data_IF_141076852158
#
_entry.id   IF_141076852158
#
_cell.length_a   1.000
_cell.length_b   1.000
_cell.length_c   1.000
_cell.angle_alpha   90.00
_cell.angle_beta   90.00
_cell.angle_gamma   90.00
#
_symmetry.space_group_name_H-M   'P 1'
#
loop_
_entity.id
_entity.type
_entity.pdbx_description
1 polymer ?
#
# COMPACT_ATOMS: atom_id res chain seq x y z
N UNK A 1 8.53 -18.65 -20.88
CA UNK A 1 7.56 -18.27 -20.17
C UNK A 1 6.50 -18.56 -20.51
N UNK A 2 6.03 -19.00 -21.32
CA UNK A 2 4.65 -18.77 -22.18
C UNK A 2 3.87 -19.53 -21.09
N UNK A 3 4.59 -20.76 -20.76
CA UNK A 3 3.81 -21.85 -19.99
C UNK A 3 3.07 -21.06 -18.42
N UNK A 4 4.21 -20.34 -18.11
CA UNK A 4 3.41 -19.45 -16.85
C UNK A 4 2.39 -18.50 -17.19
N UNK A 5 2.65 -17.74 -17.94
CA UNK A 5 1.50 -16.49 -19.01
C UNK A 5 0.10 -17.17 -18.64
N UNK A 6 -0.39 -18.60 -19.30
CA UNK A 6 -0.49 -19.48 -19.85
C UNK A 6 -1.86 -20.24 -18.43
N UNK A 7 -0.63 -20.70 -17.40
CA UNK A 7 -1.06 -20.71 -16.02
C UNK A 7 -2.21 -19.25 -15.44
N UNK A 8 -1.57 -18.34 -15.39
CA UNK A 8 -2.08 -17.53 -14.71
C UNK A 8 -3.71 -16.80 -15.71
N UNK A 9 -3.25 -16.91 -16.78
CA UNK A 9 -4.41 -16.25 -17.44
C UNK A 9 -5.58 -17.42 -17.39
N UNK A 10 -5.45 -18.77 -17.12
CA UNK A 10 -6.16 -19.88 -16.66
C UNK A 10 -6.52 -19.28 -15.48
N UNK A 11 -5.98 -19.07 -14.28
CA UNK A 11 -6.34 -18.52 -13.21
C UNK A 11 -7.57 -17.61 -12.70
N UNK A 12 -6.63 -16.01 -13.48
CA UNK A 12 -7.62 -15.46 -13.64
C UNK A 12 -9.01 -15.06 -14.58
N UNK A 13 -9.21 -16.25 -15.77
CA UNK A 13 -10.44 -16.36 -16.34
C UNK A 13 -11.18 -17.06 -15.17
N UNK A 14 -11.01 -18.48 -14.36
CA UNK A 14 -11.61 -19.08 -13.19
C UNK A 14 -11.85 -18.45 -12.35
N UNK A 15 -10.98 -17.47 -11.79
CA UNK A 15 -11.61 -16.91 -10.44
C UNK A 15 -12.59 -16.04 -11.17
N UNK A 16 -12.25 -14.95 -12.38
CA UNK A 16 -13.22 -14.16 -12.89
C UNK A 16 -15.19 -14.69 -12.91
N UNK A 17 -14.80 -15.93 -13.77
CA UNK A 17 -16.26 -17.18 -13.56
C UNK A 17 -16.42 -17.21 -12.16
N UNK A 18 -16.13 -17.85 -11.36
CA UNK A 18 -16.24 -18.31 -10.14
C UNK A 18 -17.03 -17.19 -9.41
N UNK A 19 -16.03 -15.56 -9.11
CA UNK A 19 -16.78 -14.75 -8.16
C UNK A 19 -17.96 -13.98 -8.97
N UNK A 20 -18.33 -14.42 -10.13
CA UNK A 20 -19.24 -13.73 -11.06
C UNK A 20 -20.46 -15.00 -11.10
N UNK A 21 -20.21 -16.42 -10.65
CA UNK A 21 -21.16 -17.15 -10.58
C UNK A 21 -21.81 -16.96 -8.65
N UNK A 22 -22.17 -16.04 -8.36
CA UNK A 22 -22.49 -15.47 -7.12
C UNK A 22 -23.62 -14.45 -7.26
N UNK A 23 -24.77 -14.33 -6.59
CA UNK A 23 -25.46 -12.82 -6.76
C UNK A 23 -25.22 -12.60 -5.11
N UNK A 24 -24.99 -10.86 -5.24
CA UNK A 24 -24.05 -10.08 -6.12
C UNK A 24 -22.60 -10.96 -6.24
N UNK A 25 -21.85 -10.56 -7.20
CA UNK A 25 -20.71 -11.21 -7.30
C UNK A 25 -19.52 -11.03 -6.13
N UNK A 26 -18.75 -11.88 -6.00
CA UNK A 26 -18.01 -11.77 -4.76
C UNK A 26 -17.07 -10.87 -5.32
N UNK A 27 -16.45 -9.56 -4.39
CA UNK A 27 -15.74 -9.03 -4.36
C UNK A 27 -14.62 -8.83 -3.64
N UNK A 28 -13.97 -9.90 -3.03
CA UNK A 28 -13.28 -10.22 -2.02
C UNK A 28 -12.30 -10.46 -3.02
N UNK A 29 -11.58 -10.69 -3.85
CA UNK A 29 -10.30 -10.83 -4.94
C UNK A 29 -9.90 -9.38 -4.41
N UNK A 30 -8.41 -9.66 -3.67
CA UNK A 30 -7.59 -8.55 -3.70
C UNK A 30 -6.66 -8.00 -4.19
N UNK A 31 -6.29 -9.55 -5.39
CA UNK A 31 -5.17 -9.05 -6.49
C UNK A 31 -4.78 -10.70 -6.73
N UNK A 32 -3.77 -11.09 -7.74
CA UNK A 32 -2.77 -11.56 -8.15
C UNK A 32 -1.52 -11.46 -7.98
N UNK A 33 -0.88 -11.78 -7.33
CA UNK A 33 0.62 -11.73 -7.70
C UNK A 33 1.22 -12.47 -8.54
N UNK A 34 2.12 -12.22 -9.74
CA UNK A 34 2.38 -13.04 -10.60
C UNK A 34 3.76 -14.15 -10.51
N UNK A 35 4.37 -13.66 -9.51
CA UNK A 35 5.62 -14.43 -9.34
C UNK A 35 6.50 -14.33 -7.80
N UNK A 36 6.62 -15.47 -6.56
CA UNK A 36 6.29 -14.56 -5.30
C UNK A 36 8.25 -14.93 -5.45
N UNK A 37 9.13 -14.44 -4.71
CA UNK A 37 10.48 -14.07 -4.65
C UNK A 37 11.08 -14.79 -5.83
N UNK A 38 11.23 -13.97 -7.05
CA UNK A 38 11.89 -14.53 -8.23
C UNK A 38 13.41 -14.05 -7.49
N UNK A 39 14.70 -15.61 -8.61
CA UNK A 39 15.96 -15.03 -8.11
C UNK A 39 16.53 -15.35 -9.75
N UNK A 40 16.07 -13.61 -10.43
CA UNK A 40 16.62 -13.78 -11.87
C UNK A 40 17.94 -13.85 -12.42
N UNK A 41 18.81 -13.27 -11.20
CA UNK A 41 20.23 -12.86 -11.74
C UNK A 41 20.34 -12.21 -12.50
N UNK A 42 21.76 -12.67 -14.02
CA UNK A 42 21.71 -12.39 -15.01
C UNK A 42 20.59 -12.50 -15.94
N UNK A 43 19.20 -12.55 -15.52
CA UNK A 43 18.17 -12.91 -16.10
C UNK A 43 17.49 -11.90 -15.93
N UNK A 44 17.67 -10.81 -14.81
CA UNK A 44 16.62 -9.40 -14.57
C UNK A 44 16.19 -8.99 -16.13
N UNK A 45 16.34 -8.87 -17.13
CA UNK A 45 15.73 -8.60 -18.33
C UNK A 45 14.54 -9.19 -18.56
N UNK A 46 14.88 -10.14 -18.92
CA UNK A 46 13.94 -11.33 -19.25
C UNK A 46 12.52 -11.44 -18.42
N UNK A 47 12.87 -11.55 -17.16
CA UNK A 47 11.97 -11.22 -15.76
C UNK A 47 11.01 -9.84 -15.64
N UNK A 48 11.87 -8.79 -16.40
CA UNK A 48 11.09 -7.35 -16.25
C UNK A 48 10.15 -7.29 -17.97
N UNK A 49 10.57 -7.90 -18.59
CA UNK A 49 9.67 -8.41 -19.76
C UNK A 49 8.78 -9.46 -19.68
N UNK A 50 9.25 -10.29 -19.04
CA UNK A 50 7.85 -11.24 -18.59
C UNK A 50 6.75 -10.44 -17.57
N UNK A 51 6.70 -9.83 -17.34
CA UNK A 51 6.33 -9.36 -15.84
C UNK A 51 4.74 -8.37 -17.31
N UNK A 52 5.84 -7.54 -17.63
CA UNK A 52 4.90 -6.81 -18.70
C UNK A 52 4.26 -6.82 -19.74
N UNK A 53 4.70 -8.36 -20.72
CA UNK A 53 4.02 -9.16 -21.08
C UNK A 53 2.51 -9.58 -20.81
N UNK A 54 3.29 -10.03 -19.49
CA UNK A 54 2.06 -11.18 -18.66
C UNK A 54 1.11 -10.40 -18.19
N UNK A 55 1.63 -8.59 -17.23
CA UNK A 55 0.72 -8.26 -17.40
C UNK A 55 -0.45 -7.44 -18.05
N UNK A 56 -0.08 -7.29 -19.48
CA UNK A 56 -0.69 -6.62 -20.21
C UNK A 56 -1.85 -7.84 -21.00
N UNK A 57 -1.26 -9.24 -20.60
CA UNK A 57 -2.22 -10.20 -21.18
C UNK A 57 -3.11 -10.84 -20.36
N UNK A 58 -3.33 -10.56 -18.95
CA UNK A 58 -4.00 -10.70 -18.11
C UNK A 58 -5.02 -9.28 -18.24
N UNK A 59 -4.18 -7.98 -18.06
CA UNK A 59 -5.47 -6.80 -18.33
C UNK A 59 -6.19 -6.87 -19.58
N UNK A 60 -6.34 -8.14 -20.53
CA UNK A 60 -7.19 -8.47 -21.11
C UNK A 60 -8.00 -9.13 -21.15
N UNK A 61 -8.32 -9.88 -19.94
CA UNK A 61 -8.88 -10.55 -19.23
C UNK A 61 -9.47 -9.77 -18.14
N UNK A 62 -8.95 -9.04 -17.44
CA UNK A 62 -9.51 -8.17 -16.42
C UNK A 62 -8.45 -6.80 -16.36
N UNK A 63 -9.60 -5.86 -16.58
CA UNK A 63 -8.67 -4.47 -16.62
C UNK A 63 -8.53 -3.97 -15.40
N UNK A 64 -9.22 -4.24 -14.43
CA UNK A 64 -9.17 -3.58 -13.09
C UNK A 64 -8.87 -4.67 -12.05
N UNK A 65 -8.78 -5.71 -11.67
CA UNK A 65 -8.10 -6.57 -10.94
C UNK A 65 -6.41 -6.60 -10.41
N UNK A 66 -6.54 -5.76 -9.18
CA UNK A 66 -4.81 -5.62 -8.62
C UNK A 66 -3.44 -6.67 -9.21
N UNK A 67 -2.51 -6.90 -9.85
CA UNK A 67 -1.61 -7.11 -10.42
C UNK A 67 -0.45 -6.89 -9.32
N UNK A 68 0.15 -7.84 -9.15
CA UNK A 68 1.08 -7.83 -7.87
C UNK A 68 2.55 -8.63 -8.34
N UNK A 69 3.42 -7.63 -8.51
CA UNK A 69 5.01 -8.32 -8.73
C UNK A 69 6.23 -8.05 -7.80
N UNK A 70 6.29 -9.22 -8.04
CA UNK A 70 7.46 -9.22 -6.39
C UNK A 70 9.10 -8.94 -7.03
N UNK A 71 9.13 -7.93 -5.87
CA UNK A 71 10.62 -7.26 -6.23
C UNK A 71 12.05 -7.72 -6.82
N UNK A 72 11.95 -9.19 -6.44
CA UNK A 72 12.80 -9.78 -6.81
C UNK A 72 14.34 -9.35 -5.74
N UNK A 73 14.40 -8.93 -4.92
CA UNK A 73 15.36 -8.06 -4.09
C UNK A 73 16.02 -6.76 -4.32
N UNK A 74 14.80 -6.06 -5.33
CA UNK A 74 15.72 -5.55 -6.09
C UNK A 74 14.83 -3.84 -6.09
N UNK A 75 14.08 -3.75 -4.75
CA UNK A 75 12.73 -2.93 -4.76
C UNK A 75 12.99 -1.64 -5.65
N UNK A 76 14.36 -0.66 -5.56
CA UNK A 76 14.12 -0.04 -6.23
C UNK A 76 14.17 0.14 -8.03
N UNK A 77 14.86 -1.15 -8.57
CA UNK A 77 14.87 -1.02 -10.05
C UNK A 77 13.29 -1.49 -10.48
N UNK A 78 12.61 -2.55 -9.70
CA UNK A 78 10.83 -3.10 -9.93
C UNK A 78 10.28 -1.47 -9.73
N UNK A 79 10.66 -0.91 -8.92
CA UNK A 79 9.66 0.26 -8.89
C UNK A 79 9.99 1.19 -10.09
N UNK A 80 11.08 1.54 -10.65
CA UNK A 80 11.28 1.84 -11.48
C UNK A 80 11.25 1.87 -12.94
N UNK A 81 10.68 0.44 -13.55
CA UNK A 81 10.00 -0.74 -14.23
C UNK A 81 8.66 0.00 -14.06
N UNK A 82 7.83 -0.11 -13.02
CA UNK A 82 6.41 0.22 -12.87
C UNK A 82 6.53 1.81 -13.01
N UNK A 83 7.42 2.46 -12.28
CA UNK A 83 7.43 4.08 -12.90
C UNK A 83 6.91 4.59 -14.47
N UNK A 84 8.15 3.67 -14.94
CA UNK A 84 8.01 4.04 -16.48
C UNK A 84 6.71 3.46 -17.44
N UNK A 85 5.91 2.38 -16.82
CA UNK A 85 5.24 1.33 -17.57
C UNK A 85 4.00 1.92 -17.10
N UNK A 86 3.93 2.69 -16.11
CA UNK A 86 2.63 3.01 -15.30
C UNK A 86 0.94 3.28 -16.20
N UNK A 87 1.07 3.61 -16.83
CA UNK A 87 0.70 4.08 -17.69
C UNK A 87 -0.22 2.76 -18.79
N UNK A 88 0.63 2.00 -18.92
CA UNK A 88 0.69 1.06 -19.68
C UNK A 88 -0.03 -0.63 -18.86
N UNK A 89 0.33 -0.48 -17.32
CA UNK A 89 0.68 -1.42 -16.16
C UNK A 89 -0.44 -0.56 -15.25
N UNK A 90 -1.89 0.01 -15.46
CA UNK A 90 -2.50 0.71 -14.19
C UNK A 90 -2.83 -0.41 -13.09
N UNK A 91 -2.74 0.40 -11.93
CA UNK A 91 -2.85 -0.55 -10.77
C UNK A 91 -2.05 -2.12 -10.61
N UNK A 92 -1.00 -1.93 -11.14
CA UNK A 92 -0.04 -3.00 -10.66
C UNK A 92 1.04 -2.26 -9.25
N UNK A 93 0.95 -3.60 -7.82
CA UNK A 93 1.45 -3.06 -7.37
C UNK A 93 2.78 -4.13 -6.45
N UNK A 94 3.91 -3.46 -6.35
CA UNK A 94 4.90 -3.38 -5.99
C UNK A 94 4.93 -4.66 -4.48
N UNK A 95 5.63 -5.53 -4.55
CA UNK A 95 5.37 -6.23 -3.53
C UNK A 95 7.06 -6.25 -2.51
N UNK A 96 7.15 -6.08 -1.73
CA UNK A 96 8.58 -5.84 -0.89
C UNK A 96 8.35 -6.92 0.35
N UNK A 97 9.40 -7.75 0.22
CA UNK A 97 9.53 -8.74 1.36
C UNK A 97 10.73 -7.77 2.22
N UNK A 98 10.00 -7.84 3.76
CA UNK A 98 10.98 -7.04 4.48
C UNK A 98 11.32 -8.04 5.50
N UNK A 99 12.94 -8.85 5.86
CA UNK A 99 12.88 -9.55 6.83
C UNK A 99 14.85 -8.82 7.45
N UNK A 100 14.89 -9.15 8.82
CA UNK A 100 16.02 -8.59 9.65
C UNK A 100 16.83 -9.70 10.38
N UNK A 101 17.00 -11.04 9.57
CA UNK A 101 17.35 -12.48 10.49
C UNK A 101 18.02 -13.09 9.28
N UNK A 102 18.15 -12.82 8.41
CA UNK A 102 18.69 -13.64 7.14
C UNK A 102 19.82 -13.65 7.06
N UNK A 103 20.34 -12.30 7.29
CA UNK A 103 22.21 -11.67 6.87
C UNK A 103 23.26 -11.72 7.80
N UNK A 104 24.48 -11.67 7.68
CA UNK A 104 25.53 -11.33 8.61
C UNK A 104 25.08 -10.19 9.40
N UNK A 105 24.86 -9.28 8.51
CA UNK A 105 24.39 -7.92 8.96
C UNK A 105 23.69 -7.92 10.15
N UNK A 106 22.42 -8.62 10.10
CA UNK A 106 21.37 -8.85 10.42
C UNK A 106 21.77 -9.20 12.17
N UNK A 107 22.48 -10.29 12.12
CA UNK A 107 22.97 -11.04 12.96
C UNK A 107 23.75 -10.39 13.37
N UNK A 108 23.99 -9.18 13.29
CA UNK A 108 25.59 -8.08 14.33
C UNK A 108 24.42 -7.39 14.38
N UNK A 109 23.41 -6.88 13.91
CA UNK A 109 23.17 -5.98 14.68
C UNK A 109 21.71 -6.14 15.82
N UNK A 110 22.37 -4.89 16.33
CA UNK A 110 21.36 -5.18 17.81
C UNK A 110 19.94 -4.61 17.72
N UNK A 111 18.40 -5.01 18.63
CA UNK A 111 17.43 -4.95 18.30
C UNK A 111 16.97 -3.06 18.75
N UNK A 112 17.93 -2.77 19.18
CA UNK A 112 17.59 -1.25 19.26
C UNK A 112 18.58 -0.54 18.21
N UNK A 113 19.41 -0.82 17.48
CA UNK A 113 19.45 -0.36 16.44
C UNK A 113 18.95 -1.25 14.68
N UNK A 114 17.90 -1.69 15.21
CA UNK A 114 16.75 -2.68 14.12
C UNK A 114 15.59 -1.53 14.54
N UNK A 115 15.51 -1.03 15.19
CA UNK A 115 14.61 -0.27 16.17
C UNK A 115 14.51 1.14 15.25
N UNK A 116 15.86 1.75 15.60
CA UNK A 116 16.52 2.88 14.93
C UNK A 116 16.20 2.88 13.11
N UNK A 117 16.76 1.93 12.47
CA UNK A 117 16.93 1.57 11.63
C UNK A 117 15.50 1.80 10.60
N UNK A 118 14.27 2.06 11.42
CA UNK A 118 12.98 1.86 10.98
C UNK A 118 12.36 3.32 11.62
N UNK A 119 12.86 4.41 12.31
CA UNK A 119 12.23 4.93 13.17
C UNK A 119 12.87 6.06 12.88
N UNK A 120 14.07 6.18 12.42
CA UNK A 120 14.80 7.59 12.25
C UNK A 120 14.37 7.64 10.52
N UNK A 121 13.73 9.11 10.30
CA UNK A 121 13.57 9.41 9.14
C UNK A 121 15.12 9.59 8.67
N UNK A 122 16.00 10.02 8.28
CA UNK A 122 17.17 9.86 7.92
C UNK A 122 17.71 8.82 7.64
N UNK A 123 17.33 7.14 8.47
CA UNK A 123 17.81 6.27 7.81
C UNK A 123 17.45 5.52 6.77
N UNK A 124 17.91 4.89 6.07
CA UNK A 124 17.84 4.18 4.83
C UNK A 124 16.83 3.28 4.56
N UNK A 125 16.03 2.80 5.32
CA UNK A 125 14.93 2.15 4.98
C UNK A 125 14.01 3.17 4.97
N UNK A 126 13.29 4.08 5.59
CA UNK A 126 12.30 5.07 5.92
C UNK A 126 12.29 6.35 4.74
N UNK A 127 13.81 6.43 3.88
CA UNK A 127 13.92 7.86 3.57
C UNK A 127 13.56 6.52 1.70
N UNK A 128 14.13 5.03 1.88
CA UNK A 128 13.69 4.52 0.67
C UNK A 128 12.35 4.16 0.18
N UNK A 129 11.80 3.93 1.17
CA UNK A 129 9.84 3.33 0.97
C UNK A 129 9.29 4.80 0.83
N UNK A 130 9.65 6.01 1.60
CA UNK A 130 8.75 7.19 1.19
C UNK A 130 9.29 7.54 -0.18
N UNK A 131 10.28 7.71 -1.01
CA UNK A 131 10.61 7.58 -2.37
C UNK A 131 9.95 6.87 -3.52
N UNK A 132 9.59 5.51 -2.83
CA UNK A 132 9.36 4.22 -3.79
C UNK A 132 7.66 4.29 -3.42
N UNK A 133 7.14 5.01 -2.65
CA UNK A 133 5.80 5.46 -2.60
C UNK A 133 5.19 6.27 -3.05
N UNK A 134 6.04 7.50 -3.27
CA UNK A 134 5.89 8.76 -3.98
C UNK A 134 6.12 8.82 -5.22
N UNK A 135 7.05 7.87 -6.19
CA UNK A 135 7.26 7.56 -6.99
C UNK A 135 5.81 6.29 -7.93
N UNK A 136 5.80 5.60 -6.96
CA UNK A 136 4.56 4.35 -7.41
C UNK A 136 3.53 4.79 -7.48
N UNK A 137 3.19 5.68 -6.58
CA UNK A 137 2.16 6.52 -6.67
C UNK A 137 1.90 7.73 -7.55
N UNK A 138 2.80 7.97 -8.17
CA UNK A 138 2.84 9.15 -8.90
C UNK A 138 2.02 8.28 -10.61
N UNK A 139 3.10 7.19 -10.24
CA UNK A 139 2.57 6.49 -11.78
C UNK A 139 1.40 5.66 -11.72
N UNK A 140 0.38 5.58 -10.42
CA UNK A 140 -0.79 4.36 -10.41
C UNK A 140 -0.71 3.54 -10.58
N UNK A 141 0.23 3.37 -9.24
CA UNK A 141 0.85 2.06 -8.99
C UNK A 141 0.58 2.00 -7.31
N UNK A 142 0.76 0.65 -6.96
CA UNK A 142 0.95 0.26 -5.21
C UNK A 142 2.10 0.15 -4.39
N UNK A 143 2.30 0.30 -3.29
CA UNK A 143 3.36 -0.36 -2.95
C UNK A 143 3.00 -1.31 -1.54
N UNK A 144 3.07 -2.55 -1.10
CA UNK A 144 2.76 -3.16 -0.53
C UNK A 144 3.90 -4.05 0.28
N UNK A 145 3.79 -3.96 1.55
CA UNK A 145 4.74 -5.36 2.35
C UNK A 145 4.02 -6.64 2.76
N UNK A 146 4.23 -7.23 1.41
CA UNK A 146 3.46 -8.83 0.90
C UNK A 146 4.08 -9.83 2.44
N UNK A 147 5.55 -9.82 2.49
CA UNK A 147 6.02 -10.43 4.04
C UNK A 147 7.07 -9.98 4.82
N UNK A 148 6.57 -9.73 5.60
CA UNK A 148 7.23 -9.43 7.24
C UNK A 148 6.96 -10.20 8.59
N UNK A 149 8.00 -9.62 9.16
CA UNK A 149 7.92 -10.51 10.87
C UNK A 149 8.37 -10.13 11.99
N UNK A 150 8.31 -10.28 13.00
CA UNK A 150 8.62 -10.08 14.35
C UNK A 150 9.68 -10.81 14.97
N UNK A 151 10.11 -11.24 13.43
CA UNK A 151 11.67 -12.48 13.89
C UNK A 151 12.78 -11.82 13.98
N UNK A 152 13.98 -11.77 14.60
CA UNK A 152 15.15 -11.42 14.87
C UNK A 152 16.29 -12.41 15.27
N UNK A 153 16.99 -12.09 14.41
CA UNK A 153 18.26 -12.79 15.09
C UNK A 153 18.55 -13.01 17.10
N UNK A 154 19.00 -14.11 17.27
CA UNK A 154 19.05 -14.45 18.96
C UNK A 154 20.57 -13.50 19.04
N UNK A 155 21.24 -13.40 17.88
CA UNK A 155 22.12 -12.24 18.06
C UNK A 155 22.15 -10.69 18.62
N UNK A 156 21.16 -10.36 18.23
CA UNK A 156 19.95 -8.83 18.03
C UNK A 156 20.12 -8.18 19.75
N UNK A 157 19.58 -9.75 20.62
CA UNK A 157 19.41 -9.54 21.71
C UNK A 157 20.47 -9.63 22.91
N UNK A 158 21.84 -10.04 22.57
CA UNK A 158 22.81 -10.47 23.61
C UNK A 158 22.76 -9.31 24.40
N UNK A 159 22.68 -7.83 23.92
CA UNK A 159 22.77 -7.05 25.62
C UNK A 159 21.41 -6.01 25.57
N UNK A 160 20.66 -7.06 25.65
CA UNK A 160 19.22 -6.70 26.10
C UNK A 160 19.28 -7.39 27.47
N UNK A 161 18.98 -7.67 28.51
CA UNK A 161 18.72 -8.33 29.97
C UNK A 161 17.10 -8.93 29.47
N UNK A 162 17.10 -10.22 29.97
CA UNK A 162 15.68 -11.17 29.47
C UNK A 162 14.73 -10.77 29.94
N UNK A 163 14.52 -9.33 30.84
CA UNK A 163 13.49 -9.12 31.37
C UNK A 163 12.68 -7.62 30.61
N UNK A 164 13.82 -7.17 29.36
CA UNK A 164 13.50 -6.31 28.46
C UNK A 164 13.58 -6.73 27.06
N UNK A 165 13.34 -8.11 26.72
CA UNK A 165 13.47 -8.81 25.82
C UNK A 165 11.85 -8.51 25.23
N UNK A 166 10.59 -9.01 25.30
CA UNK A 166 9.42 -8.63 25.24
C UNK A 166 9.62 -7.28 24.93
N UNK A 167 9.67 -6.04 25.37
CA UNK A 167 9.25 -4.60 25.61
C UNK A 167 10.33 -4.46 24.15
N UNK A 168 11.32 -5.06 23.58
CA UNK A 168 12.23 -4.23 22.65
C UNK A 168 11.54 -5.49 21.24
N UNK A 169 11.41 -6.85 21.01
CA UNK A 169 10.08 -7.07 20.46
C UNK A 169 8.69 -6.39 20.18
N UNK A 170 8.17 -5.98 21.21
CA UNK A 170 7.14 -4.80 20.78
C UNK A 170 7.93 -3.65 20.50
N UNK A 171 8.22 -3.00 20.76
CA UNK A 171 8.73 -1.72 20.01
C UNK A 171 9.61 -2.08 18.54
N UNK A 172 10.09 -3.34 18.20
CA UNK A 172 10.53 -3.52 17.15
C UNK A 172 9.18 -3.88 15.98
N UNK A 173 8.40 -4.01 16.38
CA UNK A 173 6.98 -4.59 15.99
C UNK A 173 6.34 -3.26 15.80
N UNK A 174 6.08 -2.68 16.27
CA UNK A 174 5.44 -1.65 16.41
C UNK A 174 6.29 -0.31 15.24
N UNK A 175 7.33 -0.40 15.19
CA UNK A 175 8.14 0.53 14.46
C UNK A 175 8.37 0.06 12.96
N UNK A 176 8.30 -1.33 12.80
CA UNK A 176 7.67 -2.10 11.66
C UNK A 176 6.67 -1.51 10.95
N UNK A 177 5.17 -2.03 11.86
CA UNK A 177 4.39 -1.48 11.33
C UNK A 177 3.99 0.06 10.85
N UNK A 178 4.37 1.04 12.11
CA UNK A 178 4.58 2.55 12.01
C UNK A 178 5.28 3.16 10.73
N UNK A 179 6.35 2.23 10.39
CA UNK A 179 7.15 2.40 9.51
C UNK A 179 5.78 2.05 7.65
N UNK A 180 5.55 0.94 7.61
CA UNK A 180 4.46 0.62 6.37
C UNK A 180 3.38 1.39 6.66
N UNK A 181 2.40 1.74 7.56
CA UNK A 181 1.30 2.43 7.58
C UNK A 181 1.50 3.87 7.03
N UNK A 182 2.58 4.35 7.38
CA UNK A 182 3.03 5.54 6.91
C UNK A 182 3.19 5.41 5.23
N UNK A 183 3.77 4.62 4.86
CA UNK A 183 4.32 4.44 3.39
C UNK A 183 4.19 3.25 2.53
N UNK A 184 3.15 2.55 2.94
CA UNK A 184 2.53 1.20 1.86
C UNK A 184 1.00 1.25 1.74
N UNK A 185 0.69 0.82 1.58
CA UNK A 185 -1.07 0.50 0.88
C UNK A 185 -1.45 -0.57 1.62
N UNK A 186 -0.31 -1.86 2.41
CA UNK A 186 -0.80 -2.19 3.20
C UNK A 186 0.33 -3.05 3.38
N UNK A 187 0.12 -4.06 4.48
CA UNK A 187 1.40 -5.57 5.07
C UNK A 187 0.54 -6.60 5.41
N UNK A 188 1.38 -7.76 4.95
CA UNK A 188 0.83 -9.17 6.06
C UNK A 188 2.07 -9.61 6.26
N UNK A 189 1.68 -9.85 7.25
CA UNK A 189 2.25 -10.77 8.60
C UNK A 189 2.81 -11.82 7.93
N UNK A 190 3.73 -12.49 7.85
CA UNK A 190 4.70 -14.10 7.66
C UNK A 190 4.95 -14.56 9.12
N UNK A 191 4.14 -15.62 9.13
CA UNK A 191 2.87 -16.17 8.80
C UNK A 191 2.12 -16.32 10.32
N UNK A 192 0.60 -16.48 9.72
CA UNK A 192 -0.68 -16.53 10.62
C UNK A 192 -0.18 -17.53 11.82
N UNK A 193 -0.42 -18.48 10.89
CA UNK A 193 0.26 -19.75 12.19
C UNK A 193 1.30 -20.66 11.95
N UNK A 194 1.99 -21.45 12.61
CA UNK A 194 3.11 -22.38 12.94
C UNK A 194 2.51 -23.89 13.56
N UNK A 195 2.76 -24.75 13.56
CA UNK A 195 2.71 -25.91 14.55
C UNK A 195 3.36 -25.82 15.69
N UNK A 196 4.33 -25.33 15.58
CA UNK A 196 5.18 -25.01 16.78
C UNK A 196 4.94 -23.20 17.47
N UNK A 197 4.83 -23.21 18.59
CA UNK A 197 4.95 -22.16 19.32
C UNK A 197 5.85 -21.03 18.54
N UNK A 198 5.83 -19.87 18.48
CA UNK A 198 6.74 -18.98 17.55
C UNK A 198 5.83 -17.24 17.52
N UNK A 199 7.08 -16.14 18.64
CA UNK A 199 6.53 -15.14 18.75
C UNK A 199 7.06 -14.23 17.46
N UNK A 200 7.75 -14.93 16.92
CA UNK A 200 8.91 -13.97 15.84
C UNK A 200 7.73 -14.43 14.07
N UNK A 201 7.78 -15.61 14.18
CA UNK A 201 6.87 -15.99 13.04
C UNK A 201 5.86 -16.05 12.76
N UNK A 202 4.93 -16.20 14.24
CA UNK A 202 3.60 -16.85 13.74
C UNK A 202 3.12 -15.83 14.63
N UNK A 203 1.73 -14.92 13.72
CA UNK A 203 1.15 -13.71 14.37
C UNK A 203 -0.10 -14.21 15.26
N UNK A 204 -0.25 -15.34 15.61
CA UNK A 204 -1.57 -15.62 16.39
C UNK A 204 -0.49 -15.77 17.80
N UNK A 205 0.52 -16.26 17.80
CA UNK A 205 1.22 -16.68 18.90
C UNK A 205 2.13 -15.35 19.22
N UNK A 206 2.32 -14.41 18.76
CA UNK A 206 2.70 -13.18 18.78
C UNK A 206 1.74 -12.52 19.38
N UNK A 207 0.64 -12.25 19.46
CA UNK A 207 -0.61 -11.72 19.79
C UNK A 207 -0.84 -12.08 21.12
N UNK A 208 -0.59 -13.69 21.11
CA UNK A 208 -1.04 -14.16 22.64
C UNK A 208 -0.03 -13.83 23.60
N UNK A 209 1.31 -13.36 23.21
CA UNK A 209 2.33 -13.20 23.77
C UNK A 209 2.53 -11.89 24.14
N UNK A 210 1.66 -11.38 23.38
CA UNK A 210 1.65 -8.96 23.72
C UNK A 210 2.87 -8.62 22.82
N UNK A 211 3.50 -9.92 22.04
CA UNK A 211 4.66 -8.84 21.19
C UNK A 211 4.18 -8.56 19.97
N UNK A 212 3.20 -8.04 19.13
CA UNK A 212 2.03 -7.81 18.33
C UNK A 212 1.06 -7.28 18.99
N UNK A 213 0.43 -6.39 18.68
CA UNK A 213 -0.97 -5.73 19.17
C UNK A 213 -2.17 -6.69 19.03
N UNK A 214 -2.92 -6.77 19.85
CA UNK A 214 -4.29 -7.67 19.75
C UNK A 214 -5.51 -6.83 19.07
N UNK A 215 -4.84 -5.97 18.28
CA UNK A 215 -5.66 -4.77 17.59
C UNK A 215 -5.06 -4.02 16.88
N UNK A 216 -5.45 -4.13 15.09
CA UNK A 216 -4.58 -2.68 14.34
C UNK A 216 -5.84 -1.91 13.44
N UNK A 217 -5.26 -1.20 12.92
CA UNK A 217 -6.54 0.04 12.35
C UNK A 217 -7.21 1.07 13.20
N UNK A 218 -8.22 2.02 13.17
CA UNK A 218 -9.49 2.86 13.39
C UNK A 218 -9.88 2.06 14.33
N UNK A 219 -10.14 2.28 15.59
CA UNK A 219 -11.73 1.55 16.12
C UNK A 219 -12.71 2.15 16.39
N UNK A 220 -13.60 2.04 15.16
CA UNK A 220 -14.82 2.70 15.37
C UNK A 220 -16.03 3.92 17.02
N UNK A 221 -16.11 4.49 16.89
CA UNK A 221 -16.80 4.91 18.62
C UNK A 221 -18.06 4.55 17.73
N UNK A 222 -19.19 4.30 18.48
CA UNK A 222 -20.89 4.06 17.94
C UNK A 222 -21.38 5.33 17.57
N UNK A 223 -21.27 6.48 17.79
CA UNK A 223 -21.64 7.50 17.27
C UNK A 223 -20.79 7.76 16.06
N UNK A 224 -20.64 7.89 15.54
CA UNK A 224 -19.33 7.34 13.88
C UNK A 224 -20.43 7.36 13.17
N UNK A 225 -21.35 6.31 13.35
CA UNK A 225 -21.96 5.50 12.20
C UNK A 225 -23.66 6.07 11.64
N UNK A 226 -23.99 6.90 12.32
CA UNK A 226 -25.60 7.87 11.74
C UNK A 226 -25.41 8.06 10.83
N UNK A 227 -26.77 9.21 10.76
CA UNK A 227 -26.82 10.18 9.50
C UNK A 227 -26.20 11.33 10.28
N UNK A 228 -24.89 11.84 9.23
CA UNK A 228 -24.10 12.73 9.54
C UNK A 228 -24.13 14.02 8.64
N UNK A 229 -25.88 15.19 9.33
CA UNK A 229 -26.20 16.17 8.34
C UNK A 229 -24.91 17.11 7.86
N UNK A 230 -24.27 17.25 8.67
CA UNK A 230 -23.00 18.49 8.89
C UNK A 230 -21.55 17.94 7.88
N UNK A 231 -22.25 16.56 7.60
CA UNK A 231 -20.73 15.92 6.40
C UNK A 231 -20.53 17.10 5.67
N UNK A 232 -20.90 16.92 4.21
CA UNK A 232 -20.73 18.16 3.42
C UNK A 232 -20.38 20.12 3.73
N UNK A 233 -20.80 20.10 5.26
CA UNK A 233 -20.31 21.14 5.72
C UNK A 233 -18.81 21.29 5.79
N UNK A 234 -18.45 19.43 6.54
CA UNK A 234 -16.96 19.97 7.26
C UNK A 234 -16.07 19.76 6.06
N UNK A 235 -16.66 18.75 5.08
CA UNK A 235 -16.13 19.04 3.73
C UNK A 235 -15.87 20.17 3.17
N UNK A 236 -16.84 20.52 2.70
CA UNK A 236 -16.50 22.39 2.34
C UNK A 236 -15.71 23.05 2.80
N UNK A 237 -15.82 23.36 4.51
CA UNK A 237 -14.74 24.28 4.98
C UNK A 237 -13.80 23.48 4.93
N UNK A 238 -13.37 22.23 5.03
CA UNK A 238 -11.87 21.80 4.68
C UNK A 238 -11.30 22.23 3.44
N UNK A 239 -12.19 21.86 1.98
CA UNK A 239 -11.97 22.23 1.13
C UNK A 239 -11.24 23.75 0.74
N UNK A 240 -12.27 24.52 1.00
CA UNK A 240 -12.01 25.96 1.12
C UNK A 240 -11.15 26.69 1.97
N UNK A 241 -10.58 25.98 2.98
CA UNK A 241 -9.47 26.10 3.94
C UNK A 241 -7.91 25.31 2.92
N UNK A 242 -8.10 24.56 2.02
CA UNK A 242 -7.36 24.11 1.32
C UNK A 242 -6.84 24.83 0.40
N UNK A 243 -7.81 25.15 -0.32
CA UNK A 243 -8.04 25.89 -1.72
C UNK A 243 -7.45 27.30 -1.25
N UNK A 244 -7.90 27.80 -0.06
CA UNK A 244 -6.67 29.24 0.05
C UNK A 244 -5.41 28.90 0.07
N UNK A 245 -5.13 28.26 1.36
CA UNK A 245 -3.80 27.79 0.71
C UNK A 245 -2.72 27.25 -0.22
N UNK A 246 -3.73 26.32 -0.99
CA UNK A 246 -3.23 26.50 -2.26
C UNK A 246 -3.18 27.14 -3.21
N UNK A 247 -3.98 28.84 -3.55
CA UNK A 247 -3.74 29.86 -4.42
C UNK A 247 -2.90 30.85 -3.45
N UNK A 248 -2.77 30.76 -2.50
CA UNK A 248 -1.43 31.46 -1.32
C UNK A 248 -0.08 30.91 -1.94
N UNK A 249 -0.37 29.95 -2.48
CA UNK A 249 1.23 29.27 -2.23
C UNK A 249 1.47 29.55 -3.89
N UNK A 250 0.63 29.22 -5.22
CA UNK A 250 0.94 29.76 -6.41
C UNK A 250 0.71 30.44 -7.17
N UNK A 251 0.34 31.73 -6.02
CA UNK A 251 0.45 33.31 -6.35
C UNK A 251 1.59 33.59 -6.66
N UNK A 252 2.66 33.09 -5.78
CA UNK A 252 4.03 33.09 -5.74
C UNK A 252 4.72 33.13 -7.09
N UNK A 253 3.89 32.05 -8.17
CA UNK A 253 4.81 31.67 -9.32
C UNK A 253 3.50 32.24 -10.48
N UNK A 254 4.66 32.91 -11.38
CA UNK A 254 3.81 33.51 -12.66
C UNK A 254 3.44 31.44 -13.63
N UNK A 255 2.03 31.74 -14.07
CA UNK A 255 1.51 30.64 -14.82
C UNK A 255 0.54 30.66 -15.05
N UNK A 256 0.00 29.79 -16.15
CA UNK A 256 -1.65 29.26 -16.41
C UNK A 256 -2.70 28.10 -15.32
N UNK A 257 -3.11 28.35 -14.23
CA UNK A 257 -3.91 28.10 -13.84
C UNK A 257 -4.96 27.62 -13.93
N UNK A 258 -5.98 26.62 -13.31
CA UNK A 258 -7.05 26.52 -13.20
C UNK A 258 -7.97 25.58 -12.00
N UNK A 259 -7.24 26.63 -10.57
CA UNK A 259 -7.70 26.31 -9.40
C UNK A 259 -9.08 25.68 -8.90
N UNK A 260 -10.50 25.59 -10.34
CA UNK A 260 -11.24 24.78 -9.81
C UNK A 260 -10.90 22.99 -9.76
N UNK A 261 -9.84 23.08 -11.01
CA UNK A 261 -9.48 21.22 -10.58
C UNK A 261 -8.97 20.84 -9.54
N UNK A 262 -8.42 21.48 -8.59
CA UNK A 262 -7.76 21.75 -7.34
C UNK A 262 -8.95 21.51 -6.56
N UNK A 263 -10.37 22.39 -6.65
CA UNK A 263 -11.37 22.01 -5.97
C UNK A 263 -12.15 21.21 -6.06
N UNK A 264 -12.10 20.21 -7.72
CA UNK A 264 -12.50 19.01 -8.27
C UNK A 264 -12.38 18.01 -7.01
N UNK A 265 -10.71 17.76 -7.42
CA UNK A 265 -9.86 16.85 -6.72
C UNK A 265 -10.09 16.64 -5.36
N UNK A 266 -10.44 17.94 -4.33
CA UNK A 266 -10.04 17.74 -3.22
C UNK A 266 -11.52 16.92 -2.91
N UNK A 267 -12.63 17.75 -3.54
CA UNK A 267 -14.18 16.83 -3.39
C UNK A 267 -14.11 15.49 -3.45
N UNK A 268 -13.61 14.96 -4.69
CA UNK A 268 -13.40 13.69 -5.26
C UNK A 268 -12.89 13.25 -3.98
N UNK A 269 -11.72 13.03 -3.74
CA UNK A 269 -10.80 12.73 -2.63
C UNK A 269 -11.30 12.01 -1.28
N UNK A 270 -12.13 13.55 -0.68
CA UNK A 270 -13.03 13.58 -0.10
C UNK A 270 -14.16 12.34 0.41
N UNK A 271 -14.56 12.11 -0.87
CA UNK A 271 -16.08 11.38 -1.15
C UNK A 271 -15.10 10.12 -1.23
N UNK A 272 -14.36 9.60 -2.22
CA UNK A 272 -13.80 8.29 -1.87
C UNK A 272 -13.54 7.91 -0.67
N UNK A 273 -12.41 8.76 0.46
CA UNK A 273 -12.07 8.21 1.66
C UNK A 273 -13.75 8.39 2.45
N UNK A 274 -14.94 9.02 2.19
CA UNK A 274 -15.81 9.03 3.11
C UNK A 274 -16.59 7.58 2.37
N UNK A 275 -16.28 7.15 1.22
CA UNK A 275 -16.61 5.48 0.28
C UNK A 275 -16.40 4.38 1.54
N UNK A 276 -14.96 4.24 1.49
CA UNK A 276 -14.22 3.46 2.09
C UNK A 276 -14.38 3.65 4.18
N UNK A 277 -14.48 4.93 4.45
CA UNK A 277 -14.90 5.30 5.98
C UNK A 277 -16.41 4.09 6.63
N UNK A 278 -17.25 4.77 5.19
CA UNK A 278 -18.45 4.04 5.42
C UNK A 278 -19.23 3.20 5.12
N UNK A 279 -18.00 2.26 4.39
CA UNK A 279 -18.54 0.76 4.11
C UNK A 279 -17.88 -0.07 5.50
N UNK A 280 -17.51 0.25 6.49
CA UNK A 280 -17.86 -0.57 7.45
C UNK A 280 -18.88 -0.52 7.95
N UNK A 281 -20.46 -0.20 7.84
CA UNK A 281 -21.48 -0.17 7.47
C UNK A 281 -21.84 -2.27 7.48
N UNK A 282 -21.14 -2.41 6.62
CA UNK A 282 -21.25 -3.76 5.22
C UNK A 282 -20.56 -4.88 6.31
N UNK A 283 -19.79 -4.38 7.48
CA UNK A 283 -18.49 -5.06 8.25
C UNK A 283 -18.90 -5.17 9.32
N UNK A 284 -18.53 -6.58 10.11
CA UNK A 284 -18.90 -7.32 11.62
C UNK A 284 -18.36 -6.01 12.41
N UNK A 285 -19.11 -5.92 13.48
CA UNK A 285 -18.56 -4.76 14.50
C UNK A 285 -17.40 -4.84 15.10
N UNK A 286 -16.23 -5.22 14.77
CA UNK A 286 -15.27 -5.99 15.43
C UNK A 286 -14.32 -5.53 14.39
N UNK A 287 -14.66 -5.04 13.13
CA UNK A 287 -13.87 -4.83 11.75
C UNK A 287 -12.99 -3.25 11.89
N UNK A 288 -11.80 -3.25 11.88
CA UNK A 288 -11.30 -2.23 12.02
C UNK A 288 -12.40 -1.15 10.68
N UNK A 289 -12.39 0.53 11.35
CA UNK A 289 -12.55 1.52 9.68
C UNK A 289 -11.67 0.92 8.71
N UNK A 290 -12.77 1.16 7.97
CA UNK A 290 -11.63 0.70 6.94
C UNK A 290 -11.14 1.85 5.90
N UNK A 291 -9.85 2.08 5.51
CA UNK A 291 -9.12 3.51 5.22
C UNK A 291 -9.04 3.45 3.57
N UNK A 292 -9.12 4.44 2.82
CA UNK A 292 -8.52 4.78 1.37
C UNK A 292 -6.74 4.19 1.21
N UNK A 293 -6.81 2.74 0.52
CA UNK A 293 -5.55 2.69 0.52
C UNK A 293 -5.08 2.56 -1.44
N UNK A 294 -3.98 2.23 -1.56
CA UNK A 294 -3.83 2.67 -3.06
C UNK A 294 -4.31 3.54 -3.52
N UNK A 295 -3.89 4.75 -2.94
CA UNK A 295 -4.23 6.13 -3.75
C UNK A 295 -3.60 6.50 -5.10
N UNK A 296 -2.59 6.20 -5.85
CA UNK A 296 -2.24 6.13 -6.63
C UNK A 296 -3.06 5.67 -7.76
N UNK A 297 -3.74 4.34 -8.01
CA UNK A 297 -4.59 3.58 -8.70
C UNK A 297 -5.50 4.79 -8.65
N UNK A 298 -6.41 5.11 -7.70
CA UNK A 298 -7.63 5.92 -7.62
C UNK A 298 -7.27 7.21 -7.87
N UNK A 299 -6.06 8.31 -7.78
CA UNK A 299 -6.08 9.30 -8.26
C UNK A 299 -5.65 9.27 -9.81
N UNK A 300 -5.10 8.22 -10.57
CA UNK A 300 -5.36 7.69 -11.91
C UNK A 300 -6.74 7.83 -12.49
N UNK A 301 -7.72 6.87 -12.07
CA UNK A 301 -8.80 6.41 -12.60
C UNK A 301 -9.69 7.99 -12.00
N UNK A 302 -9.49 8.95 -11.12
CA UNK A 302 -10.31 9.61 -11.00
C UNK A 302 -9.67 11.04 -12.23
N UNK A 303 -8.55 11.06 -12.28
CA UNK A 303 -8.12 12.03 -13.55
C UNK A 303 -8.59 11.93 -14.72
N UNK A 304 -8.74 10.29 -14.70
CA UNK A 304 -9.47 9.93 -16.59
C UNK A 304 -10.77 9.95 -16.59
N UNK A 305 -11.52 10.08 -14.95
CA UNK A 305 -12.99 10.51 -15.28
C UNK A 305 -13.16 11.81 -15.23
N UNK A 306 -12.25 13.02 -14.57
CA UNK A 306 -12.72 14.05 -14.57
C UNK A 306 -11.66 14.31 -16.13
N UNK A 307 -11.15 14.18 -16.90
CA UNK A 307 -10.88 14.62 -18.41
C UNK A 307 -11.81 14.48 -19.24
N UNK A 308 -12.62 13.37 -18.76
CA UNK A 308 -13.86 13.01 -19.71
C UNK A 308 -15.52 13.84 -19.49
N UNK A 309 -15.12 14.56 -18.30
CA UNK A 309 -16.03 15.01 -18.23
C UNK A 309 -16.18 16.24 -18.28
N UNK A 310 -14.94 16.98 -17.58
CA UNK A 310 -14.39 18.37 -18.09
C UNK A 310 -13.17 19.01 -19.08
N UNK A 311 -12.73 17.48 -19.48
CA UNK A 311 -11.68 18.46 -20.61
C UNK A 311 -10.21 17.78 -20.11
N UNK A 312 -9.36 17.85 -20.88
CA UNK A 312 -8.24 18.03 -20.31
C UNK A 312 -7.28 19.48 -20.60
N UNK A 313 -6.31 19.88 -20.16
CA UNK A 313 -5.79 20.71 -19.99
C UNK A 313 -3.72 20.66 -19.20
N UNK A 314 -3.44 21.82 -19.35
CA UNK A 314 -1.89 21.94 -19.02
C UNK A 314 -1.90 21.79 -17.22
N UNK A 315 -2.85 22.02 -16.63
CA UNK A 315 -3.75 22.83 -15.52
C UNK A 315 -3.77 21.60 -15.06
N UNK A 316 -4.00 19.73 -15.37
CA UNK A 316 -4.72 18.98 -14.68
C UNK A 316 -4.07 18.30 -13.86
N UNK A 317 -2.80 18.64 -13.26
CA UNK A 317 -1.86 18.31 -12.16
C UNK A 317 -2.74 19.20 -11.00
N UNK A 318 -3.48 19.79 -11.00
CA UNK A 318 -4.16 20.95 -9.55
C UNK A 318 -4.64 19.60 -9.60
N UNK A 319 -5.92 18.70 -10.18
CA UNK A 319 -6.72 17.61 -9.68
C UNK A 319 -5.97 16.60 -8.87
N UNK A 320 -4.98 16.30 -9.49
CA UNK A 320 -4.34 15.15 -8.63
C UNK A 320 -3.61 16.10 -7.02
N UNK A 321 -3.49 17.03 -7.34
CA UNK A 321 -2.79 17.67 -5.93
C UNK A 321 -3.89 17.73 -4.75
N UNK A 322 -3.86 16.65 -4.21
CA UNK A 322 -5.48 16.72 -3.09
C UNK A 322 -4.40 16.03 -1.82
N UNK A 323 -4.55 17.22 -1.07
CA UNK A 323 -3.54 16.96 0.29
C UNK A 323 -3.94 15.54 1.39
N UNK A 324 -5.16 15.33 0.81
CA UNK A 324 -5.96 14.13 1.57
C UNK A 324 -5.61 12.92 0.77
N UNK A 325 -5.35 12.97 -0.71
CA UNK A 325 -4.57 11.63 -1.43
C UNK A 325 -3.05 11.51 -1.36
N UNK A 326 -2.04 12.35 -0.80
CA UNK A 326 -1.22 12.77 0.07
C UNK A 326 -0.59 12.55 1.18
#
# INVERSE_FOLDING_TARGET
MTQTTHILRTLLTHLNAFTHSFQPPLTNILGIELLNEPQPGSKTPDLQKWYIETAKTLREIDADVPLYFGDAWMTEQFSGLLESHGSQLPFTVLDHHLYRCFTEGDASTSVTQHIQNLTDPNAYTPHTFSRINQKLESAGCGFVIGEWSGALNPGSFKTVGEENELEMRQKYVAAQMALYEKCCAGYFFWTYKKEEPDQGWALRDAVDAGVYPAWVGLKGRERVLGEDSERSTRRDVARDQAKEAHLAYWAKYPGEYEHERFTDGFTQGWDDAWLFFTSIKSLPVWAPIPELGFKGPWIKKRLEEHVKEKGDGKALWEFGTNPLLL
#
